data_IF_163998441876
#
_entry.id   IF_163998441876
#
_cell.length_a   1.000
_cell.length_b   1.000
_cell.length_c   1.000
_cell.angle_alpha   90.00
_cell.angle_beta   90.00
_cell.angle_gamma   90.00
#
_symmetry.space_group_name_H-M   'P 1'
#
loop_
_entity.id
_entity.type
_entity.pdbx_description
1 polymer ?
#
# COMPACT_ATOMS: atom_id res chain seq x y z
N UNK A 1 -6.12 48.92 52.49
CA UNK A 1 -7.01 47.34 52.17
C UNK A 1 -6.97 47.61 50.67
N UNK A 2 -5.63 46.24 50.77
CA UNK A 2 -5.73 46.43 48.81
C UNK A 2 -5.78 45.06 48.60
N UNK A 3 -6.91 44.77 47.71
CA UNK A 3 -6.99 43.43 47.17
C UNK A 3 -5.92 43.47 46.33
N UNK A 4 -5.43 41.98 46.26
CA UNK A 4 -4.68 42.12 45.07
C UNK A 4 -5.24 40.71 44.00
N UNK A 5 -5.21 40.98 42.66
CA UNK A 5 -5.77 40.22 41.56
C UNK A 5 -4.81 39.64 41.32
N UNK A 6 -4.43 38.01 41.38
CA UNK A 6 -4.26 37.16 40.64
C UNK A 6 -4.02 37.26 38.91
N UNK A 7 -2.85 37.62 38.69
CA UNK A 7 -3.22 37.14 37.37
C UNK A 7 -2.75 35.61 36.79
N UNK A 8 -3.71 34.99 35.88
CA UNK A 8 -3.84 33.57 35.53
C UNK A 8 -2.58 33.56 34.61
N UNK A 9 -1.29 33.25 34.49
CA UNK A 9 -0.42 33.33 33.95
C UNK A 9 -0.56 31.55 32.94
N UNK A 10 -0.61 32.06 31.55
CA UNK A 10 -0.99 31.10 30.80
C UNK A 10 0.75 30.25 30.60
N UNK A 11 0.97 28.91 30.97
CA UNK A 11 2.00 28.23 31.35
C UNK A 11 3.01 27.98 29.72
N UNK A 12 3.68 27.98 29.74
CA UNK A 12 4.55 27.44 28.29
C UNK A 12 4.44 26.00 28.21
N UNK A 13 4.68 25.70 27.13
CA UNK A 13 4.88 24.36 26.30
C UNK A 13 5.05 23.32 27.40
N UNK A 14 3.71 22.19 27.33
CA UNK A 14 3.49 20.88 27.98
C UNK A 14 4.23 19.77 28.08
N UNK A 15 5.85 19.99 28.64
CA UNK A 15 6.82 18.67 28.93
C UNK A 15 6.58 18.67 29.89
N UNK A 16 6.63 19.33 31.36
CA UNK A 16 6.47 19.06 32.52
C UNK A 16 4.93 18.39 33.00
N UNK A 17 3.77 18.22 32.30
CA UNK A 17 3.12 17.80 33.09
C UNK A 17 2.79 16.03 32.14
N UNK A 18 2.25 14.89 33.19
CA UNK A 18 2.28 14.23 33.05
C UNK A 18 0.95 13.97 31.56
N UNK A 19 0.98 13.14 30.72
CA UNK A 19 0.42 12.69 29.86
C UNK A 19 -0.95 12.35 30.09
N UNK A 20 -2.30 12.93 29.50
CA UNK A 20 -3.54 12.66 30.18
C UNK A 20 -3.78 11.59 29.93
N UNK A 21 -4.98 10.31 30.56
CA UNK A 21 -5.40 9.26 30.13
C UNK A 21 -5.90 9.05 28.95
N UNK A 22 -6.17 9.74 28.10
CA UNK A 22 -6.32 9.95 26.33
C UNK A 22 -5.19 9.22 25.88
N UNK A 23 -3.97 9.11 26.44
CA UNK A 23 -2.75 8.91 25.48
C UNK A 23 -2.60 7.87 25.64
N UNK A 24 -3.03 7.08 26.31
CA UNK A 24 -3.14 5.78 26.62
C UNK A 24 -3.73 4.80 25.58
N UNK A 25 -4.48 5.82 24.44
CA UNK A 25 -5.83 5.15 23.76
C UNK A 25 -4.20 5.29 22.12
N UNK A 26 -4.00 6.64 22.35
CA UNK A 26 -3.02 6.89 21.10
C UNK A 26 -1.19 5.69 21.05
N UNK A 27 -1.16 4.98 22.45
CA UNK A 27 0.09 3.83 22.54
C UNK A 27 -0.85 2.49 22.07
N UNK A 28 -2.04 2.24 22.43
CA UNK A 28 -2.70 1.03 22.18
C UNK A 28 -2.94 1.23 20.47
N UNK A 29 -2.92 2.27 19.93
CA UNK A 29 -3.25 2.23 18.53
C UNK A 29 -1.87 1.95 17.74
N UNK A 30 -0.72 2.69 18.33
CA UNK A 30 0.48 2.45 18.13
C UNK A 30 0.76 1.67 17.78
N UNK A 31 0.21 0.69 18.65
CA UNK A 31 0.99 -0.95 19.21
C UNK A 31 0.01 -1.95 17.84
N UNK A 32 -0.96 -2.01 17.90
CA UNK A 32 -1.93 -2.39 16.88
C UNK A 32 -1.17 -1.99 15.62
N UNK A 33 -1.11 -0.77 15.39
CA UNK A 33 -0.75 -0.87 14.23
C UNK A 33 0.60 -1.06 13.51
N UNK A 34 1.70 -1.38 14.74
CA UNK A 34 2.38 -2.24 14.93
C UNK A 34 2.60 -3.85 14.39
N UNK A 35 1.37 -4.16 14.28
CA UNK A 35 1.35 -5.48 14.59
C UNK A 35 1.23 -6.34 15.99
N UNK A 36 1.19 -5.84 17.07
CA UNK A 36 1.28 -6.12 18.14
C UNK A 36 -0.57 -6.41 18.87
N UNK A 37 -0.23 -7.16 19.93
CA UNK A 37 -1.83 -7.45 20.24
C UNK A 37 -1.92 -6.19 21.25
N UNK A 38 -1.25 -5.39 21.69
CA UNK A 38 -1.76 -4.50 22.62
C UNK A 38 -0.50 -3.97 23.39
N UNK A 39 -0.70 -3.47 24.27
CA UNK A 39 0.15 -2.27 25.45
C UNK A 39 0.97 -3.35 26.34
N UNK A 40 0.61 -4.32 26.79
CA UNK A 40 0.69 -5.39 27.60
C UNK A 40 2.46 -6.03 26.80
N UNK A 41 2.74 -6.26 28.18
CA UNK A 41 4.14 -7.16 27.97
C UNK A 41 4.80 -6.85 26.50
N UNK A 42 4.97 -5.39 26.11
CA UNK A 42 6.64 -5.19 25.16
C UNK A 42 7.73 -4.99 26.05
N UNK A 43 8.46 -5.41 24.94
CA UNK A 43 10.35 -4.89 25.31
C UNK A 43 10.65 -3.65 25.05
N UNK A 44 11.58 -3.10 25.49
CA UNK A 44 11.63 -1.85 25.83
C UNK A 44 12.22 -1.13 24.27
N UNK A 45 12.78 -2.18 23.26
CA UNK A 45 12.69 -1.04 22.03
C UNK A 45 11.01 -1.00 21.30
N UNK A 46 10.24 -2.16 21.33
CA UNK A 46 9.07 -2.12 21.11
C UNK A 46 8.33 -0.79 21.92
N UNK A 47 8.32 -0.44 22.95
CA UNK A 47 7.78 0.46 23.82
C UNK A 47 8.43 1.90 23.43
N UNK A 48 9.34 1.90 23.34
CA UNK A 48 10.17 3.10 22.91
C UNK A 48 9.91 3.62 21.38
N UNK A 49 9.22 2.79 20.47
CA UNK A 49 9.03 3.03 19.44
C UNK A 49 7.39 3.05 19.52
N UNK A 50 6.35 2.67 19.60
CA UNK A 50 5.18 2.43 20.45
C UNK A 50 5.04 4.09 20.73
N UNK A 51 5.84 3.95 21.59
CA UNK A 51 5.62 5.81 22.66
C UNK A 51 6.37 6.83 21.71
N UNK A 52 7.13 7.12 20.72
CA UNK A 52 7.58 7.67 19.60
C UNK A 52 6.37 7.91 19.05
N UNK A 53 5.02 6.85 18.25
CA UNK A 53 4.18 7.25 17.06
C UNK A 53 3.20 7.94 18.11
N UNK A 54 2.77 7.06 19.49
CA UNK A 54 1.80 7.90 20.09
C UNK A 54 1.94 9.11 20.50
N UNK A 55 3.73 9.75 20.71
CA UNK A 55 3.69 11.01 20.95
C UNK A 55 3.11 11.70 19.65
N UNK A 56 3.71 11.68 18.69
CA UNK A 56 3.42 12.19 17.12
C UNK A 56 2.32 12.19 16.89
N UNK A 57 1.16 11.15 17.11
CA UNK A 57 0.15 10.90 16.65
C UNK A 57 -0.92 12.39 17.51
N UNK A 58 -0.52 12.10 19.08
CA UNK A 58 -1.43 12.84 19.89
C UNK A 58 -0.91 14.44 19.99
N UNK A 59 0.00 14.86 19.60
CA UNK A 59 0.95 16.57 19.23
C UNK A 59 0.14 16.65 18.20
N UNK A 60 0.00 15.86 17.15
CA UNK A 60 -0.90 16.50 16.09
C UNK A 60 -2.29 16.54 16.28
N UNK A 61 -3.28 15.50 16.97
CA UNK A 61 -4.34 15.74 17.00
C UNK A 61 -4.31 16.79 18.64
N UNK A 62 -3.41 17.19 19.40
CA UNK A 62 -3.46 18.30 20.23
C UNK A 62 -3.46 19.56 19.75
N UNK A 63 -2.81 19.75 18.39
CA UNK A 63 -2.42 21.10 17.46
C UNK A 63 -3.86 20.94 16.66
N UNK A 64 -4.57 19.93 16.03
CA UNK A 64 -5.63 20.00 15.27
C UNK A 64 -6.55 20.82 16.49
N UNK A 65 -7.43 20.05 17.60
CA UNK A 65 -8.38 19.95 18.60
C UNK A 65 -7.73 21.88 19.14
N UNK A 66 -6.56 22.10 19.46
CA UNK A 66 -7.00 23.52 19.65
C UNK A 66 -7.04 24.56 18.74
N UNK A 67 -7.24 24.13 16.98
CA UNK A 67 -7.62 25.10 16.24
C UNK A 67 -9.14 25.82 16.37
N UNK A 68 -9.11 27.26 15.49
CA UNK A 68 -10.51 27.79 15.71
C UNK A 68 -11.60 26.72 15.46
N UNK A 69 -11.30 25.92 13.89
CA UNK A 69 -11.89 24.85 13.53
C UNK A 69 -12.40 23.61 14.12
N UNK A 70 -11.95 23.70 15.34
CA UNK A 70 -12.35 22.40 15.82
C UNK A 70 -12.99 23.10 17.62
N UNK A 71 -13.12 24.33 17.54
CA UNK A 71 -13.84 25.29 18.26
C UNK A 71 -15.23 25.04 18.23
N UNK A 72 -15.35 25.17 16.56
CA UNK A 72 -16.75 25.63 16.23
C UNK A 72 -17.82 24.17 16.30
N UNK A 73 -16.90 22.47 16.64
CA UNK A 73 -17.23 21.56 16.28
C UNK A 73 -18.05 21.03 17.49
N UNK A 74 -19.20 20.38 17.74
CA UNK A 74 -19.80 19.65 18.23
C UNK A 74 -19.88 18.58 18.17
N UNK A 75 -19.32 17.29 18.58
CA UNK A 75 -20.01 15.85 18.31
C UNK A 75 -21.61 15.71 19.16
N UNK A 76 -22.26 15.48 18.14
CA UNK A 76 -23.62 14.75 19.05
C UNK A 76 -23.40 13.46 19.80
N UNK A 77 -23.61 13.03 21.12
CA UNK A 77 -23.71 11.88 22.00
C UNK A 77 -24.40 10.70 21.44
N UNK A 78 -24.94 10.65 20.70
CA UNK A 78 -25.43 9.79 20.00
C UNK A 78 -24.53 9.20 19.02
N UNK A 79 -23.51 9.74 18.22
CA UNK A 79 -22.77 9.58 17.36
C UNK A 79 -20.99 8.91 18.36
N UNK A 80 -21.48 9.35 19.48
CA UNK A 80 -20.15 8.83 20.34
C UNK A 80 -20.53 7.59 20.99
N UNK A 81 -21.77 7.53 21.28
CA UNK A 81 -22.29 6.24 21.73
C UNK A 81 -22.46 5.36 20.63
N UNK A 82 -22.36 5.47 19.35
CA UNK A 82 -21.94 4.50 18.49
C UNK A 82 -20.50 4.08 18.20
N UNK A 83 -19.71 4.82 18.46
CA UNK A 83 -18.48 5.03 18.44
C UNK A 83 -18.04 3.77 19.39
N UNK A 84 -18.29 3.85 20.43
CA UNK A 84 -17.92 3.33 21.72
C UNK A 84 -18.63 1.79 21.30
N UNK A 85 -20.10 1.62 20.97
CA UNK A 85 -20.21 0.67 20.95
C UNK A 85 -20.42 -0.17 19.61
N UNK A 86 -19.68 0.40 18.43
CA UNK A 86 -18.73 -0.38 17.88
C UNK A 86 -17.44 -1.06 17.58
N UNK A 87 -16.79 0.00 18.65
CA UNK A 87 -15.66 -0.45 19.08
C UNK A 87 -15.97 -2.12 19.96
N UNK A 88 -17.12 -1.83 21.27
CA UNK A 88 -17.06 -2.65 21.92
C UNK A 88 -18.08 -4.06 20.95
N UNK A 89 -18.60 -3.73 19.78
CA UNK A 89 -19.11 -4.94 18.76
C UNK A 89 -18.05 -6.19 18.27
N UNK A 90 -16.89 -5.37 18.14
CA UNK A 90 -15.08 -6.21 18.36
C UNK A 90 -15.12 -7.63 19.00
N UNK A 91 -15.97 -7.28 20.30
CA UNK A 91 -15.61 -8.18 21.17
C UNK A 91 -16.77 -9.47 21.52
N UNK A 92 -16.49 -10.68 21.36
CA UNK A 92 -17.54 -11.20 21.54
C UNK A 92 -18.42 -11.08 22.74
N UNK A 93 -18.12 -10.46 23.83
CA UNK A 93 -18.80 -10.28 24.68
C UNK A 93 -18.62 -8.74 25.44
N UNK A 94 -19.24 -8.02 26.70
CA UNK A 94 -18.43 -6.87 27.43
C UNK A 94 -17.51 -7.28 28.10
N UNK A 95 -17.55 -8.46 29.22
CA UNK A 95 -16.58 -8.74 29.55
C UNK A 95 -15.25 -8.75 29.02
N UNK A 96 -15.19 -9.46 28.25
CA UNK A 96 -14.25 -9.21 27.20
C UNK A 96 -13.34 -8.46 26.53
N UNK A 97 -14.43 -7.26 26.25
CA UNK A 97 -14.50 -5.85 25.86
C UNK A 97 -13.41 -4.94 26.98
N UNK A 98 -14.31 -5.04 27.84
CA UNK A 98 -13.53 -3.88 29.57
C UNK A 98 -12.34 -4.72 29.87
N UNK A 99 -12.07 -6.29 29.99
CA UNK A 99 -10.66 -6.64 30.37
C UNK A 99 -9.57 -6.41 29.35
N UNK A 100 -9.63 -6.40 28.18
CA UNK A 100 -8.86 -5.91 27.37
C UNK A 100 -8.58 -4.52 27.22
N UNK A 101 -9.68 -3.51 27.64
CA UNK A 101 -9.33 -2.14 27.83
C UNK A 101 -8.64 -2.02 28.87
N UNK A 102 -8.96 -2.72 30.13
CA UNK A 102 -8.17 -2.88 31.39
C UNK A 102 -6.68 -3.28 31.28
N UNK A 103 -6.39 -4.19 30.34
CA UNK A 103 -5.34 -5.14 30.04
C UNK A 103 -4.26 -3.66 29.38
N UNK A 104 -5.18 -2.61 28.65
CA UNK A 104 -4.31 -1.43 27.99
C UNK A 104 -4.24 -0.21 28.30
N UNK A 105 -4.86 -0.27 30.32
CA UNK A 105 -4.55 0.56 30.85
C UNK A 105 -5.70 1.62 30.54
N UNK A 106 -6.54 1.49 30.01
CA UNK A 106 -7.81 2.18 29.70
C UNK A 106 -9.25 2.05 30.18
N UNK A 107 -10.14 2.57 30.66
CA UNK A 107 -11.32 2.29 30.61
C UNK A 107 -12.18 2.52 29.69
N UNK A 108 -13.89 2.40 30.07
CA UNK A 108 -14.64 2.67 29.25
C UNK A 108 -15.03 4.70 28.65
N UNK A 109 -14.62 5.40 30.06
CA UNK A 109 -14.63 6.80 30.14
C UNK A 109 -13.15 7.40 29.47
N UNK A 110 -12.21 6.53 29.66
CA UNK A 110 -11.25 7.49 28.81
C UNK A 110 -11.18 6.75 27.57
N UNK A 111 -11.64 5.49 26.86
CA UNK A 111 -11.95 5.60 25.72
C UNK A 111 -12.90 6.15 25.17
N UNK A 112 -13.93 6.72 25.42
CA UNK A 112 -15.48 7.79 25.59
C UNK A 112 -14.39 9.25 24.80
N UNK A 113 -13.36 9.98 25.87
CA UNK A 113 -12.57 11.10 25.39
C UNK A 113 -11.76 10.96 24.45
N UNK A 114 -11.30 9.62 24.57
CA UNK A 114 -10.72 9.24 23.43
C UNK A 114 -11.24 9.24 21.61
N UNK A 115 -12.31 9.13 21.51
CA UNK A 115 -13.18 8.74 20.64
C UNK A 115 -14.01 10.06 19.99
N UNK A 116 -14.02 10.73 21.43
CA UNK A 116 -14.83 12.32 21.16
C UNK A 116 -13.45 13.25 20.48
N UNK A 117 -11.93 13.03 21.21
CA UNK A 117 -11.02 13.94 20.68
C UNK A 117 -10.81 12.83 18.91
N UNK A 118 -10.97 12.25 18.78
CA UNK A 118 -10.75 11.00 17.59
C UNK A 118 -12.30 12.03 16.08
N UNK A 119 -12.91 11.84 16.60
CA UNK A 119 -14.47 12.43 15.50
C UNK A 119 -14.02 13.85 15.47
N UNK A 120 -13.88 14.47 16.51
CA UNK A 120 -13.31 16.05 16.62
C UNK A 120 -11.86 16.16 15.41
N UNK A 121 -10.89 15.47 16.30
CA UNK A 121 -9.81 15.79 14.73
C UNK A 121 -10.02 15.51 12.99
N UNK A 122 -11.05 14.57 12.90
CA UNK A 122 -11.57 13.68 11.69
C UNK A 122 -12.59 14.44 11.20
N UNK A 123 -13.29 15.41 11.55
CA UNK A 123 -14.33 16.40 11.29
C UNK A 123 -13.68 17.68 10.71
N UNK A 124 -12.55 17.96 11.89
CA UNK A 124 -11.54 19.27 10.92
C UNK A 124 -11.09 18.80 10.08
N UNK A 125 -10.22 17.89 9.58
CA UNK A 125 -9.49 17.38 8.43
C UNK A 125 -10.47 16.94 7.59
N UNK A 126 -11.47 16.62 7.70
CA UNK A 126 -12.46 16.51 6.56
C UNK A 126 -13.17 17.74 5.82
N UNK A 127 -13.40 19.06 6.93
CA UNK A 127 -13.77 20.38 6.78
C UNK A 127 -12.54 20.70 6.21
N UNK A 128 -11.33 20.72 6.64
CA UNK A 128 -10.07 21.00 5.95
C UNK A 128 -10.03 20.37 4.33
N UNK A 129 -10.04 19.57 4.11
CA UNK A 129 -10.08 18.84 2.83
C UNK A 129 -10.89 19.25 1.94
N UNK A 130 -12.03 19.68 2.42
CA UNK A 130 -12.99 20.24 1.60
C UNK A 130 -12.82 21.34 0.80
N UNK A 131 -12.24 22.03 1.38
CA UNK A 131 -11.61 23.69 1.11
C UNK A 131 -11.03 23.06 -0.40
N UNK A 132 -10.35 22.64 -0.75
CA UNK A 132 -9.81 22.10 -1.73
C UNK A 132 -10.22 22.56 -2.71
N UNK A 133 -9.58 23.31 -4.23
CA UNK A 133 -9.98 23.77 -5.15
C UNK A 133 -10.67 22.60 -6.12
N UNK A 134 -11.95 22.60 -6.80
CA UNK A 134 -12.65 21.53 -7.95
C UNK A 134 -11.74 21.34 -8.80
N UNK A 135 -11.73 19.72 -8.71
CA UNK A 135 -11.12 19.17 -10.35
C UNK A 135 -11.86 19.72 -11.26
N UNK A 136 -11.11 19.93 -12.45
CA UNK A 136 -11.65 20.43 -13.63
C UNK A 136 -11.88 19.11 -14.49
N UNK A 137 -11.92 19.31 -15.91
CA UNK A 137 -11.99 18.21 -17.32
C UNK A 137 -10.67 18.09 -17.42
N UNK A 138 -10.44 19.57 -17.41
CA UNK A 138 -8.60 19.64 -18.16
C UNK A 138 -7.70 19.08 -17.24
N UNK A 139 -7.70 18.79 -16.01
CA UNK A 139 -6.67 18.35 -14.71
C UNK A 139 -6.87 16.89 -15.00
N UNK A 140 -8.37 16.27 -15.41
CA UNK A 140 -8.45 14.64 -15.22
C UNK A 140 -7.90 14.40 -16.62
N UNK A 141 -8.01 14.62 -17.91
CA UNK A 141 -7.13 14.65 -19.37
C UNK A 141 -6.09 14.92 -19.18
N UNK A 142 -5.84 16.23 -18.57
CA UNK A 142 -3.91 16.02 -18.85
C UNK A 142 -3.53 14.76 -17.35
N UNK A 143 -3.75 14.55 -16.42
CA UNK A 143 -3.80 13.41 -16.08
C UNK A 143 -3.54 12.13 -16.37
N UNK A 144 -4.89 11.65 -17.08
CA UNK A 144 -4.63 10.64 -18.10
C UNK A 144 -3.58 10.42 -19.23
N UNK A 145 -3.46 11.39 -19.86
CA UNK A 145 -2.03 11.68 -21.06
C UNK A 145 -1.10 11.31 -20.53
N UNK A 146 -0.63 12.35 -19.61
CA UNK A 146 0.65 12.11 -18.55
C UNK A 146 0.77 10.67 -17.93
N UNK A 147 -0.28 10.35 -17.92
CA UNK A 147 0.03 8.82 -16.75
C UNK A 147 -0.47 7.32 -17.81
N UNK A 148 -0.87 7.68 -18.99
CA UNK A 148 -1.17 6.62 -19.84
C UNK A 148 -0.96 5.38 -19.57
N UNK A 149 0.09 5.18 -19.52
CA UNK A 149 0.79 3.52 -19.28
C UNK A 149 0.37 2.98 -17.84
N UNK A 150 -0.34 3.70 -17.11
CA UNK A 150 -0.82 3.40 -15.76
C UNK A 150 -2.39 2.59 -16.09
N UNK A 151 -2.97 3.19 -17.04
CA UNK A 151 -3.79 2.72 -17.95
C UNK A 151 -4.03 1.48 -18.70
N UNK A 152 -2.57 1.17 -19.25
CA UNK A 152 -2.62 0.44 -20.66
C UNK A 152 -2.17 -1.02 -19.70
N UNK A 153 -2.85 -2.22 -20.13
CA UNK A 153 -2.59 -3.40 -19.58
C UNK A 153 -1.44 -3.81 -21.09
N UNK A 154 -0.25 -3.95 -20.35
CA UNK A 154 0.78 -4.37 -21.31
C UNK A 154 0.62 -5.84 -21.97
N UNK A 155 0.75 -5.99 -23.32
CA UNK A 155 0.90 -7.05 -23.84
C UNK A 155 1.32 -8.21 -22.93
N UNK A 156 0.68 -9.39 -23.40
CA UNK A 156 0.58 -10.94 -22.53
C UNK A 156 0.85 -11.80 -23.54
N UNK A 157 1.63 -13.27 -23.75
CA UNK A 157 1.76 -13.91 -24.30
C UNK A 157 1.58 -15.26 -23.67
N UNK A 158 0.58 -16.10 -23.97
CA UNK A 158 0.17 -16.93 -23.12
C UNK A 158 1.44 -18.09 -23.99
N UNK A 159 2.36 -18.90 -23.28
CA UNK A 159 3.63 -19.98 -24.03
C UNK A 159 3.52 -21.09 -23.28
N UNK A 160 4.12 -22.10 -23.88
CA UNK A 160 4.59 -22.98 -23.81
C UNK A 160 6.21 -23.35 -23.68
N UNK A 161 7.15 -24.01 -23.60
CA UNK A 161 9.01 -24.22 -23.46
C UNK A 161 8.79 -25.79 -23.72
N UNK A 162 9.69 -26.35 -24.38
CA UNK A 162 10.51 -27.29 -23.87
C UNK A 162 11.97 -27.09 -23.41
N UNK A 163 12.65 -27.63 -22.84
CA UNK A 163 14.27 -27.37 -22.58
C UNK A 163 15.06 -28.83 -22.54
N UNK A 164 16.01 -28.60 -23.53
CA UNK A 164 17.26 -29.57 -23.00
C UNK A 164 18.17 -28.93 -22.62
N UNK A 165 18.74 -29.07 -21.20
CA UNK A 165 19.83 -28.62 -20.59
C UNK A 165 20.90 -29.06 -21.06
N UNK A 166 22.55 -28.36 -20.85
CA UNK A 166 23.28 -28.24 -21.63
C UNK A 166 24.58 -28.17 -20.11
N UNK A 167 24.76 -30.12 -20.04
CA UNK A 167 25.02 -30.24 -18.84
C UNK A 167 26.56 -31.20 -19.24
N UNK A 168 27.84 -30.47 -19.07
CA UNK A 168 29.43 -31.48 -19.65
C UNK A 168 29.33 -32.74 -19.07
N UNK A 169 28.50 -33.07 -17.93
CA UNK A 169 28.99 -34.09 -16.99
C UNK A 169 28.01 -35.37 -17.66
N UNK A 170 27.28 -35.10 -18.29
CA UNK A 170 26.54 -36.13 -19.11
C UNK A 170 26.86 -36.03 -20.58
N UNK A 171 27.30 -37.01 -21.39
CA UNK A 171 27.63 -36.62 -22.57
C UNK A 171 26.66 -36.87 -23.80
N UNK A 172 25.05 -37.14 -23.45
CA UNK A 172 23.88 -36.90 -24.03
C UNK A 172 23.65 -35.20 -23.97
N UNK A 173 23.78 -34.60 -22.71
CA UNK A 173 23.76 -33.17 -22.56
C UNK A 173 24.85 -32.11 -22.53
N UNK A 174 25.54 -32.51 -22.96
CA UNK A 174 26.80 -32.47 -23.92
C UNK A 174 26.51 -31.03 -25.16
N UNK A 175 26.95 -29.77 -25.10
CA UNK A 175 26.64 -28.51 -26.10
C UNK A 175 25.92 -28.82 -27.48
N UNK A 176 26.90 -30.08 -28.31
CA UNK A 176 26.80 -30.44 -29.20
C UNK A 176 25.06 -31.50 -29.32
N UNK A 177 25.44 -32.24 -28.27
CA UNK A 177 24.03 -33.60 -28.31
C UNK A 177 22.80 -32.85 -27.84
N UNK A 178 22.75 -31.67 -27.17
CA UNK A 178 21.58 -30.81 -26.40
C UNK A 178 21.26 -30.21 -27.32
N UNK A 179 22.20 -30.04 -28.60
CA UNK A 179 21.53 -28.85 -29.90
C UNK A 179 20.61 -29.99 -31.05
N UNK A 180 21.63 -31.11 -30.67
CA UNK A 180 20.74 -32.36 -32.18
C UNK A 180 19.45 -33.04 -31.62
N UNK A 181 19.52 -32.83 -30.33
CA UNK A 181 18.15 -32.91 -29.54
C UNK A 181 16.94 -32.09 -29.80
N UNK A 182 17.19 -30.55 -29.23
CA UNK A 182 16.50 -30.05 -29.75
C UNK A 182 15.88 -29.32 -31.29
N UNK A 183 16.93 -29.42 -31.95
CA UNK A 183 16.88 -29.34 -33.25
C UNK A 183 15.62 -30.76 -34.13
N UNK A 184 16.00 -31.79 -33.48
CA UNK A 184 15.16 -32.85 -33.73
C UNK A 184 13.81 -33.05 -33.33
N UNK A 185 13.43 -31.63 -32.13
CA UNK A 185 11.92 -31.78 -31.65
C UNK A 185 11.59 -30.76 -32.31
N UNK A 186 12.48 -30.06 -32.90
CA UNK A 186 11.54 -28.41 -33.91
C UNK A 186 11.24 -28.89 -34.98
N UNK A 187 12.17 -30.40 -35.74
CA UNK A 187 11.86 -30.51 -37.26
C UNK A 187 10.79 -31.33 -36.53
N UNK A 188 10.20 -32.46 -35.46
CA UNK A 188 9.09 -33.12 -35.62
C UNK A 188 7.75 -31.95 -35.17
N UNK A 189 7.80 -31.35 -34.86
CA UNK A 189 7.12 -29.79 -34.25
C UNK A 189 6.58 -29.42 -35.68
N UNK A 190 7.39 -29.05 -36.85
CA UNK A 190 7.17 -28.58 -38.29
C UNK A 190 5.79 -28.52 -38.75
N UNK A 191 4.76 -27.40 -38.91
CA UNK A 191 3.06 -27.87 -39.46
C UNK A 191 2.69 -28.77 -38.00
N UNK A 192 3.26 -29.35 -36.93
CA UNK A 192 2.47 -30.01 -35.82
C UNK A 192 2.09 -29.24 -34.54
N UNK A 193 2.19 -27.84 -34.45
CA UNK A 193 1.93 -27.46 -33.13
C UNK A 193 1.23 -27.92 -32.15
N UNK A 194 0.13 -28.96 -32.18
CA UNK A 194 -0.33 -29.94 -31.86
C UNK A 194 0.04 -30.77 -30.46
N UNK A 195 1.30 -30.84 -30.93
CA UNK A 195 2.46 -32.12 -30.91
C UNK A 195 3.19 -31.41 -29.38
N UNK A 196 3.20 -30.39 -29.51
CA UNK A 196 4.31 -29.51 -28.73
C UNK A 196 3.70 -30.26 -26.93
N UNK A 197 2.52 -30.32 -26.61
CA UNK A 197 2.20 -30.86 -25.28
C UNK A 197 3.13 -31.87 -25.17
N UNK A 198 2.31 -33.19 -26.09
CA UNK A 198 3.25 -34.52 -25.63
C UNK A 198 4.95 -34.53 -25.88
N UNK A 199 5.24 -33.81 -26.34
CA UNK A 199 7.16 -34.03 -26.58
C UNK A 199 7.29 -32.93 -25.32
N UNK A 200 6.95 -31.88 -25.16
CA UNK A 200 7.30 -31.37 -23.66
C UNK A 200 7.45 -32.33 -22.50
N UNK A 201 6.15 -32.79 -22.27
CA UNK A 201 6.19 -33.96 -21.43
C UNK A 201 7.08 -35.16 -21.45
N UNK A 202 7.47 -35.41 -22.49
CA UNK A 202 8.20 -36.63 -22.87
C UNK A 202 9.71 -36.37 -23.15
N UNK A 203 9.83 -35.03 -23.11
CA UNK A 203 11.85 -34.76 -23.57
C UNK A 203 12.24 -33.51 -22.78
N UNK A 204 10.78 -32.49 -22.21
CA UNK A 204 11.65 -31.46 -21.21
C UNK A 204 12.24 -31.93 -20.27
N UNK A 205 13.67 -31.50 -19.89
CA UNK A 205 14.12 -31.16 -18.75
C UNK A 205 13.65 -30.18 -17.61
N UNK A 206 12.63 -29.37 -18.04
CA UNK A 206 12.35 -28.09 -16.92
C UNK A 206 11.06 -28.74 -16.54
N UNK A 207 10.85 -28.76 -15.11
CA UNK A 207 10.16 -29.36 -14.26
C UNK A 207 8.02 -28.61 -15.21
N UNK A 208 8.20 -27.66 -15.58
CA UNK A 208 7.00 -27.63 -16.49
C UNK A 208 6.82 -28.50 -17.20
N UNK A 209 7.41 -29.22 -17.35
CA UNK A 209 7.48 -30.46 -18.38
C UNK A 209 5.97 -31.69 -18.06
N UNK A 210 5.82 -31.60 -16.80
CA UNK A 210 4.61 -31.97 -15.93
C UNK A 210 3.31 -31.51 -16.05
N UNK A 211 3.43 -29.69 -16.39
CA UNK A 211 2.09 -29.62 -17.02
C UNK A 211 2.25 -28.94 -18.26
N UNK A 212 2.86 -30.28 -19.28
CA UNK A 212 3.21 -29.99 -20.91
C UNK A 212 4.01 -28.70 -21.35
N UNK A 213 4.48 -28.58 -20.63
CA UNK A 213 6.11 -27.14 -20.61
C UNK A 213 5.02 -25.84 -20.78
N UNK A 214 4.10 -25.71 -20.13
CA UNK A 214 3.04 -24.56 -19.47
C UNK A 214 4.12 -23.76 -18.97
N UNK A 215 4.24 -22.50 -19.55
CA UNK A 215 4.69 -21.08 -18.96
C UNK A 215 3.54 -20.52 -18.49
N UNK A 216 2.20 -20.60 -19.06
CA UNK A 216 1.18 -19.42 -18.54
C UNK A 216 1.11 -17.99 -19.39
N UNK A 217 0.27 -17.55 -18.62
CA UNK A 217 0.44 -16.19 -19.65
C UNK A 217 1.29 -14.91 -18.99
N UNK A 218 2.16 -14.57 -19.44
CA UNK A 218 3.50 -13.71 -19.03
C UNK A 218 3.33 -12.60 -19.70
N UNK A 219 3.81 -11.51 -19.25
CA UNK A 219 4.53 -10.12 -19.41
C UNK A 219 5.43 -9.90 -20.05
N UNK A 220 6.18 -9.39 -20.96
CA UNK A 220 7.39 -8.87 -21.27
C UNK A 220 8.09 -8.66 -19.96
N UNK A 221 9.28 -9.16 -20.13
CA UNK A 221 10.70 -9.66 -19.15
C UNK A 221 10.37 -9.65 -17.73
N UNK A 222 9.67 -10.92 -18.05
CA UNK A 222 9.54 -12.15 -16.93
C UNK A 222 10.41 -13.68 -17.63
N UNK A 223 10.61 -13.64 -19.07
CA UNK A 223 11.38 -14.88 -18.75
C UNK A 223 13.05 -14.81 -18.97
N UNK A 224 13.52 -15.48 -19.48
CA UNK A 224 15.42 -15.18 -20.07
C UNK A 224 15.30 -14.11 -21.03
N UNK A 225 16.44 -13.23 -21.01
CA UNK A 225 15.74 -12.04 -21.94
C UNK A 225 16.20 -12.41 -23.63
N UNK A 226 16.48 -13.92 -23.77
CA UNK A 226 16.72 -14.44 -25.15
C UNK A 226 15.25 -15.43 -25.66
N UNK A 227 14.53 -15.29 -24.12
CA UNK A 227 13.16 -16.61 -25.02
C UNK A 227 11.92 -15.37 -25.13
N UNK A 228 12.22 -14.11 -23.86
CA UNK A 228 11.67 -13.39 -23.55
C UNK A 228 11.63 -12.53 -25.37
N UNK A 229 12.38 -12.06 -25.97
CA UNK A 229 13.02 -11.59 -27.31
C UNK A 229 12.29 -12.61 -28.43
N UNK A 230 12.71 -13.83 -28.15
CA UNK A 230 11.95 -14.77 -29.51
C UNK A 230 10.35 -14.67 -28.95
N UNK A 231 9.84 -15.12 -27.81
CA UNK A 231 8.22 -15.17 -27.41
C UNK A 231 7.44 -13.77 -28.19
N UNK A 232 7.95 -12.77 -27.81
CA UNK A 232 7.68 -11.72 -27.75
C UNK A 232 7.54 -11.07 -29.55
N UNK A 233 8.76 -11.47 -30.39
CA UNK A 233 8.55 -10.96 -31.54
C UNK A 233 7.23 -12.35 -32.55
N UNK A 234 7.65 -13.39 -32.40
CA UNK A 234 6.22 -14.39 -32.72
C UNK A 234 4.85 -13.95 -33.18
N UNK A 235 4.44 -13.93 -33.98
CA UNK A 235 2.56 -14.52 -33.92
C UNK A 235 1.94 -15.61 -33.18
N UNK A 236 0.57 -15.46 -32.74
CA UNK A 236 0.17 -16.71 -32.44
C UNK A 236 0.61 -17.55 -32.99
N UNK A 237 0.66 -19.05 -32.32
CA UNK A 237 0.07 -20.16 -33.23
C UNK A 237 1.67 -20.53 -33.97
N UNK A 238 2.67 -19.90 -33.35
CA UNK A 238 4.25 -20.03 -33.90
C UNK A 238 5.05 -20.78 -33.10
N UNK A 239 5.95 -21.46 -33.52
CA UNK A 239 6.81 -22.23 -32.76
C UNK A 239 8.21 -21.41 -33.17
N UNK A 240 9.28 -21.51 -32.01
CA UNK A 240 10.68 -21.06 -32.41
C UNK A 240 11.21 -22.20 -32.57
N UNK A 241 12.73 -21.60 -33.72
CA UNK A 241 13.29 -22.01 -33.37
C UNK A 241 14.27 -22.45 -32.12
N UNK A 242 15.42 -23.29 -31.80
CA UNK A 242 16.20 -23.26 -31.02
C UNK A 242 16.54 -22.11 -30.48
N UNK A 243 16.69 -21.65 -29.07
CA UNK A 243 16.67 -20.29 -28.18
C UNK A 243 17.63 -20.82 -27.00
N UNK A 244 19.05 -20.15 -27.57
CA UNK A 244 19.92 -20.73 -26.62
C UNK A 244 19.75 -19.42 -25.27
N UNK A 245 19.96 -20.03 -24.01
CA UNK A 245 20.31 -19.45 -22.68
C UNK A 245 21.18 -20.24 -22.04
N UNK A 246 21.36 -19.31 -20.33
CA UNK A 246 22.62 -19.79 -19.64
C UNK A 246 22.23 -21.57 -19.04
N UNK A 247 20.74 -22.13 -18.99
CA UNK A 247 20.47 -23.38 -18.74
C UNK A 247 20.79 -24.48 -20.17
N UNK A 248 20.87 -24.11 -21.35
CA UNK A 248 20.79 -24.93 -22.26
C UNK A 248 19.37 -24.28 -23.55
N UNK A 249 19.52 -25.08 -24.07
CA UNK A 249 18.69 -24.72 -25.57
C UNK A 249 17.28 -24.88 -25.17
N UNK A 250 16.09 -24.38 -25.48
CA UNK A 250 14.87 -24.45 -25.37
C UNK A 250 14.04 -23.93 -26.67
N UNK A 251 12.80 -24.71 -27.13
CA UNK A 251 11.94 -24.40 -27.67
C UNK A 251 10.83 -23.62 -27.20
N UNK A 252 10.63 -22.80 -27.89
CA UNK A 252 9.03 -21.48 -27.36
C UNK A 252 7.79 -21.82 -28.03
N UNK A 253 6.51 -22.01 -27.92
CA UNK A 253 5.46 -21.85 -28.65
C UNK A 253 4.58 -20.88 -28.08
N UNK A 254 4.65 -19.98 -29.02
CA UNK A 254 3.70 -18.60 -28.45
C UNK A 254 2.19 -19.20 -28.65
N UNK A 255 0.95 -19.53 -28.10
CA UNK A 255 -0.02 -20.32 -27.92
C UNK A 255 -1.28 -19.14 -28.56
N UNK A 256 -0.99 -17.79 -27.61
CA UNK A 256 -2.19 -17.04 -27.66
C UNK A 256 -1.12 -15.33 -27.77
N UNK A 257 -1.75 -14.04 -28.01
CA UNK A 257 -1.17 -13.29 -28.33
C UNK A 257 -2.12 -12.44 -27.35
N UNK A 258 -1.83 -11.23 -26.10
CA UNK A 258 -3.39 -10.71 -26.05
C UNK A 258 -2.41 -9.46 -25.95
N UNK A 259 -2.90 -8.28 -27.05
CA UNK A 259 -2.43 -6.46 -27.82
C UNK A 259 -2.26 -6.42 -26.26
N UNK A 260 -1.28 -5.18 -26.18
CA UNK A 260 -1.25 -3.80 -25.28
C UNK A 260 -2.89 -3.14 -25.28
N UNK A 261 -3.72 -3.02 -24.24
CA UNK A 261 -4.55 -2.23 -24.45
C UNK A 261 -5.01 -1.29 -22.94
N UNK A 262 -4.84 -0.07 -23.77
CA UNK A 262 -5.01 0.81 -23.03
C UNK A 262 -6.98 0.98 -22.66
N UNK A 263 -7.10 1.00 -21.26
CA UNK A 263 -8.46 1.65 -21.07
C UNK A 263 -8.94 3.38 -21.26
N UNK A 264 -10.37 2.91 -21.90
CA UNK A 264 -10.31 4.86 -22.83
C UNK A 264 -10.46 5.50 -21.56
N UNK A 265 -10.32 6.72 -21.56
CA UNK A 265 -10.11 8.10 -20.39
C UNK A 265 -11.71 7.83 -20.40
N UNK A 266 -12.78 7.70 -20.79
CA UNK A 266 -14.22 7.84 -20.04
C UNK A 266 -14.73 6.35 -19.16
N UNK A 267 -13.76 5.46 -19.04
CA UNK A 267 -13.46 4.37 -18.22
C UNK A 267 -13.13 4.21 -17.05
N UNK A 268 -12.13 5.08 -17.06
CA UNK A 268 -11.58 5.38 -15.74
C UNK A 268 -11.19 7.06 -15.50
N UNK A 269 -12.10 7.93 -15.80
CA UNK A 269 -12.10 9.37 -15.61
C UNK A 269 -12.82 9.13 -13.98
N UNK A 270 -13.86 8.50 -13.49
CA UNK A 270 -14.44 8.26 -12.12
C UNK A 270 -13.23 8.39 -10.89
N UNK A 271 -12.26 7.64 -11.74
CA UNK A 271 -11.41 7.04 -10.76
C UNK A 271 -10.01 7.84 -10.35
N UNK A 272 -9.98 8.76 -11.70
CA UNK A 272 -9.15 9.93 -12.19
C UNK A 272 -9.44 11.22 -11.08
N UNK A 273 -10.96 11.33 -11.28
CA UNK A 273 -11.28 12.32 -10.35
C UNK A 273 -11.22 12.22 -8.93
N UNK A 274 -11.46 11.18 -8.71
CA UNK A 274 -11.35 10.44 -7.23
C UNK A 274 -9.99 10.66 -6.66
N UNK A 275 -9.26 9.94 -7.35
CA UNK A 275 -7.41 10.05 -7.20
C UNK A 275 -6.79 11.90 -6.46
N UNK A 276 -7.56 12.82 -8.20
CA UNK A 276 -7.10 14.24 -8.27
C UNK A 276 -7.83 14.45 -6.59
N UNK A 277 -8.80 14.59 -6.56
CA UNK A 277 -9.59 15.38 -5.47
C UNK A 277 -9.19 15.05 -3.91
N UNK A 278 -9.09 13.68 -4.04
CA UNK A 278 -8.16 12.85 -2.57
C UNK A 278 -6.56 13.32 -2.54
N UNK A 279 -6.06 13.91 -3.26
CA UNK A 279 -4.76 14.55 -3.43
C UNK A 279 -4.93 15.49 -2.92
N UNK A 280 -5.41 16.92 -3.74
CA UNK A 280 -5.86 17.67 -3.62
C UNK A 280 -6.40 18.43 -1.78
N UNK A 281 -7.52 17.32 -1.44
CA UNK A 281 -7.45 17.52 0.02
C UNK A 281 -6.75 17.02 0.86
N UNK A 282 -6.08 15.88 0.40
CA UNK A 282 -4.35 16.22 1.38
C UNK A 282 -3.62 17.00 1.39
N UNK A 283 -3.48 17.85 0.44
CA UNK A 283 -2.39 18.79 -0.06
C UNK A 283 -3.21 20.02 0.83
N UNK A 284 -4.73 20.55 0.46
CA UNK A 284 -5.55 21.32 1.72
C UNK A 284 -5.20 21.29 3.44
N UNK A 285 -4.65 20.02 3.66
CA UNK A 285 -5.03 19.04 5.20
C UNK A 285 -3.29 19.50 5.41
N UNK A 286 -2.28 19.22 5.04
CA UNK A 286 -0.54 19.51 4.20
C UNK A 286 -0.78 20.69 5.26
N UNK A 287 -1.10 22.00 3.91
CA UNK A 287 -0.89 22.50 3.98
C UNK A 287 -1.11 23.51 5.39
N UNK A 288 -2.74 23.09 5.84
CA UNK A 288 -3.11 23.78 6.87
C UNK A 288 -2.41 23.34 7.90
N UNK A 289 -2.03 22.46 8.36
CA UNK A 289 -0.78 21.46 9.48
C UNK A 289 -0.05 22.16 9.76
N UNK A 290 0.56 22.64 8.38
CA UNK A 290 2.03 23.26 8.43
C UNK A 290 1.90 24.84 8.98
N UNK A 291 0.90 25.16 8.50
CA UNK A 291 0.44 26.74 8.92
C UNK A 291 0.08 26.92 10.36
N UNK A 292 -0.47 25.72 11.22
CA UNK A 292 -0.90 25.88 12.57
C UNK A 292 0.56 25.45 13.15
N UNK A 293 1.41 24.69 12.82
CA UNK A 293 2.88 24.61 13.81
C UNK A 293 3.43 25.64 13.25
N UNK A 294 3.40 26.50 12.28
CA UNK A 294 4.17 27.96 12.44
C UNK A 294 3.39 28.88 13.20
N UNK A 295 2.30 28.91 13.43
CA UNK A 295 1.97 30.03 14.35
C UNK A 295 1.88 29.92 16.03
N UNK A 296 2.26 28.34 16.17
CA UNK A 296 2.29 27.36 17.44
C UNK A 296 3.99 27.94 17.74
N UNK A 297 4.58 28.11 16.78
CA UNK A 297 6.04 28.27 16.96
C UNK A 297 6.50 29.74 17.21
N UNK A 298 5.62 30.43 15.79
CA UNK A 298 6.05 32.03 16.72
C UNK A 298 5.04 32.20 17.78
N UNK A 299 4.13 31.92 18.07
CA UNK A 299 3.81 32.84 19.35
C UNK A 299 4.68 32.19 20.87
N UNK A 300 5.63 31.15 20.39
CA UNK A 300 6.73 30.38 21.49
C UNK A 300 8.20 31.49 21.26
N UNK A 301 8.03 32.56 20.52
CA UNK A 301 9.28 33.49 20.17
C UNK A 301 9.17 34.88 20.42
N UNK A 302 7.75 35.56 20.74
CA UNK A 302 7.26 36.27 21.27
C UNK A 302 7.29 36.41 22.39
N UNK A 303 7.00 35.63 23.18
CA UNK A 303 7.03 35.64 24.44
C UNK A 303 8.38 35.47 25.36
N UNK A 304 9.78 35.16 24.67
CA UNK A 304 11.36 34.99 24.74
C UNK A 304 11.39 36.47 24.80
N UNK A 305 11.13 37.65 24.45
CA UNK A 305 11.60 38.82 23.66
C UNK A 305 11.20 39.95 25.21
N UNK A 306 10.45 39.74 26.12
CA UNK A 306 9.88 40.61 26.95
C UNK A 306 9.94 39.99 28.66
N UNK A 307 11.03 38.79 28.26
CA UNK A 307 11.32 38.83 30.15
C UNK A 307 13.05 39.49 30.27
#
# INVERSE_FOLDING_TARGET
MISQGEGSGFAGPARARGRPPSFKYHLLRAALSAGLSGTAGLDANQLSNVTRRADKSFDLESLVLASDEAGELVIAGAHLDAAVAEVGSRYPDRESFLSDLAGNGLDEETLRLALQRELIFDAVMQRVAARRPAVTDVDERLFYELHKARFTQPERRTARHILITVNDDFSENGPVAARARIEQLADKLRGHANRFPSLARKHSECPTAMEDGRLGTVPRGRLYPELDAALFSMPAGAISGPVETELGFHLVWCEKVREARSQPFSKVRPRIRQALEDRAGRNCQKAWINALRRAASGVSQTGRRLS
#
